data_IF_373288471573
#
_entry.id   IF_373288471573
#
_cell.length_a   1.000
_cell.length_b   1.000
_cell.length_c   1.000
_cell.angle_alpha   90.00
_cell.angle_beta   90.00
_cell.angle_gamma   90.00
#
_symmetry.space_group_name_H-M   'P 1'
#
loop_
_entity.id
_entity.type
_entity.pdbx_description
1 polymer ?
#
# COMPACT_ATOMS: atom_id res chain seq x y z
N UNK A 1 -37.21 37.02 -46.82
CA UNK A 1 -36.43 37.43 -47.76
C UNK A 1 -34.90 38.61 -46.99
N UNK A 2 -34.00 38.32 -46.79
CA UNK A 2 -32.37 39.39 -47.16
C UNK A 2 -32.35 39.28 -45.42
N UNK A 3 -31.10 39.40 -44.62
CA UNK A 3 -30.02 39.22 -45.03
C UNK A 3 -29.01 38.74 -44.23
N UNK A 4 -28.37 37.37 -44.48
CA UNK A 4 -27.02 36.76 -43.70
C UNK A 4 -25.97 38.51 -43.91
N UNK A 5 -25.35 38.72 -43.04
CA UNK A 5 -24.03 39.28 -43.02
C UNK A 5 -23.42 40.09 -41.85
N UNK A 6 -22.80 39.63 -40.58
CA UNK A 6 -21.38 40.54 -40.83
C UNK A 6 -21.19 39.93 -40.01
N UNK A 7 -20.29 38.79 -39.67
CA UNK A 7 -18.77 38.38 -38.61
C UNK A 7 -17.98 40.01 -38.55
N UNK A 8 -18.09 40.37 -36.74
CA UNK A 8 -17.07 40.81 -36.18
C UNK A 8 -16.56 40.70 -34.95
N UNK A 9 -15.41 39.71 -35.04
CA UNK A 9 -14.36 39.53 -34.14
C UNK A 9 -14.06 40.46 -32.97
N UNK A 10 -14.19 40.50 -31.70
CA UNK A 10 -13.39 41.42 -30.71
C UNK A 10 -13.39 40.58 -29.60
N UNK A 11 -11.89 39.67 -29.85
CA UNK A 11 -11.29 38.75 -28.77
C UNK A 11 -11.00 39.92 -27.93
N UNK A 12 -11.28 39.69 -26.91
CA UNK A 12 -11.24 40.50 -25.14
C UNK A 12 -10.53 39.38 -24.11
N UNK A 13 -9.02 39.75 -24.89
CA UNK A 13 -8.11 38.72 -24.25
C UNK A 13 -7.70 39.92 -22.84
N UNK A 14 -8.16 39.91 -21.63
CA UNK A 14 -7.80 40.07 -20.18
C UNK A 14 -6.76 39.39 -19.76
N UNK A 15 -6.24 40.32 -20.55
CA UNK A 15 -4.33 40.19 -19.89
C UNK A 15 -4.14 40.82 -18.14
N UNK A 16 -4.69 40.23 -17.44
CA UNK A 16 -3.89 40.40 -15.89
C UNK A 16 -2.80 40.08 -16.29
N UNK A 17 -1.80 40.22 -15.99
CA UNK A 17 -0.59 40.90 -15.77
C UNK A 17 -0.28 40.87 -14.41
N UNK A 18 -0.76 40.22 -13.41
CA UNK A 18 0.31 41.41 -12.31
C UNK A 18 1.44 40.64 -12.22
N UNK A 19 2.48 41.66 -11.62
CA UNK A 19 3.87 41.33 -11.65
C UNK A 19 4.84 41.42 -10.29
N UNK A 20 5.72 40.68 -10.23
CA UNK A 20 6.83 40.86 -8.60
C UNK A 20 6.53 40.29 -7.49
N UNK A 21 7.27 39.29 -7.30
CA UNK A 21 9.16 39.35 -7.36
C UNK A 21 9.55 38.03 -7.88
N UNK A 22 10.93 38.35 -8.53
CA UNK A 22 11.87 37.43 -8.52
C UNK A 22 12.48 36.00 -7.79
N UNK A 23 13.40 35.46 -8.04
CA UNK A 23 13.81 34.39 -7.33
C UNK A 23 13.16 33.37 -6.39
N UNK A 24 12.42 32.11 -6.78
CA UNK A 24 13.39 30.93 -6.68
C UNK A 24 13.37 30.01 -7.29
N UNK A 25 13.98 28.82 -7.35
CA UNK A 25 13.60 27.73 -7.70
C UNK A 25 12.30 27.20 -7.76
N UNK A 26 11.53 26.74 -8.57
CA UNK A 26 10.10 26.34 -8.16
C UNK A 26 10.56 24.69 -8.89
N UNK A 27 11.32 23.98 -7.41
CA UNK A 27 10.71 22.60 -7.17
C UNK A 27 9.21 22.76 -7.28
N UNK A 28 9.24 21.85 -8.16
CA UNK A 28 7.48 20.79 -8.13
C UNK A 28 7.14 20.56 -6.85
N UNK A 29 6.77 21.04 -6.12
CA UNK A 29 6.43 20.52 -4.36
C UNK A 29 5.24 19.47 -4.79
N UNK A 30 5.69 18.31 -4.75
CA UNK A 30 5.19 16.72 -5.08
C UNK A 30 4.35 17.16 -3.44
N UNK A 31 3.39 16.71 -3.49
CA UNK A 31 2.12 17.15 -2.34
C UNK A 31 2.37 15.68 -1.68
N UNK A 32 2.61 16.06 -0.36
CA UNK A 32 3.08 14.85 0.81
C UNK A 32 2.31 13.76 0.35
N UNK A 33 0.90 13.65 0.80
CA UNK A 33 0.31 12.75 0.76
C UNK A 33 0.27 12.17 -0.81
N UNK A 34 1.02 12.18 -1.75
CA UNK A 34 1.48 11.69 -2.96
C UNK A 34 2.61 10.77 -2.79
N UNK A 35 3.88 11.63 -1.96
CA UNK A 35 5.00 11.00 -2.05
C UNK A 35 5.46 9.77 -0.68
N UNK A 36 4.28 10.19 0.52
CA UNK A 36 4.37 9.15 1.30
C UNK A 36 4.36 7.28 0.85
N UNK A 37 3.23 7.23 -0.21
CA UNK A 37 2.80 6.21 -0.86
C UNK A 37 4.00 5.37 -1.45
N UNK A 38 4.61 4.58 -0.36
CA UNK A 38 5.39 3.90 -0.84
C UNK A 38 6.13 2.90 0.89
N UNK A 39 7.10 2.08 0.14
CA UNK A 39 7.64 1.13 1.17
C UNK A 39 9.10 2.02 1.81
N UNK A 40 9.21 2.08 3.36
CA UNK A 40 10.35 2.93 3.56
C UNK A 40 10.98 2.11 4.46
N UNK A 41 12.30 2.20 4.19
CA UNK A 41 12.78 0.64 5.17
C UNK A 41 13.91 1.75 5.91
N UNK A 42 13.37 1.44 7.43
CA UNK A 42 14.01 1.79 8.64
C UNK A 42 15.22 1.65 8.61
N UNK A 43 16.49 2.95 9.09
CA UNK A 43 17.83 2.47 9.09
C UNK A 43 17.90 2.99 10.97
N UNK A 44 17.67 4.02 11.65
CA UNK A 44 17.91 4.39 12.94
C UNK A 44 17.49 3.30 13.54
N UNK A 45 16.23 2.14 13.95
CA UNK A 45 16.00 1.91 14.41
C UNK A 45 16.01 0.20 14.98
N UNK A 46 16.55 -0.46 16.00
CA UNK A 46 16.65 -1.70 16.30
C UNK A 46 15.08 -2.21 16.68
N UNK A 47 14.10 -1.50 16.97
CA UNK A 47 12.55 -2.13 16.87
C UNK A 47 11.90 -1.78 15.65
N UNK A 48 11.95 -0.80 14.76
CA UNK A 48 11.14 -0.74 13.38
C UNK A 48 12.19 -1.60 12.16
N UNK A 49 11.34 -2.10 11.32
CA UNK A 49 12.07 -2.27 10.68
C UNK A 49 11.59 -1.97 9.03
N UNK A 50 10.33 -1.72 8.73
CA UNK A 50 9.65 -0.99 7.39
C UNK A 50 9.03 -0.32 7.93
N UNK A 51 8.19 0.76 7.41
CA UNK A 51 6.52 1.47 7.29
C UNK A 51 5.95 1.15 5.43
N UNK A 52 5.03 0.87 5.26
CA UNK A 52 4.69 1.45 4.25
C UNK A 52 3.26 1.61 3.44
N UNK A 53 3.19 2.66 2.80
CA UNK A 53 1.75 3.20 3.03
C UNK A 53 1.39 3.03 1.48
N UNK A 54 0.25 3.00 1.19
CA UNK A 54 -0.79 2.84 0.07
C UNK A 54 -1.58 3.69 -0.13
N UNK A 55 -1.92 4.52 -1.45
CA UNK A 55 -3.13 5.06 -2.06
C UNK A 55 -4.78 4.48 -1.24
N UNK A 56 -4.30 3.45 -0.86
CA UNK A 56 -5.90 3.13 -0.86
C UNK A 56 -5.97 3.17 1.06
N UNK A 57 -5.01 4.30 1.56
CA UNK A 57 -5.22 4.93 2.98
C UNK A 57 -4.84 3.23 4.28
N UNK A 58 -4.04 2.44 3.42
CA UNK A 58 -3.51 1.26 4.51
C UNK A 58 -2.02 1.61 4.45
N UNK A 59 -1.93 1.12 5.68
CA UNK A 59 -0.41 1.09 6.42
C UNK A 59 -0.10 -0.76 6.62
N UNK A 60 1.39 -0.64 6.77
CA UNK A 60 1.60 -1.85 6.76
C UNK A 60 3.41 -1.76 7.66
N UNK A 61 3.29 -1.89 9.39
CA UNK A 61 4.18 -1.78 10.21
C UNK A 61 5.15 -3.17 10.29
N UNK A 62 6.08 -3.11 9.63
CA UNK A 62 6.63 -4.22 10.29
C UNK A 62 8.04 -4.30 11.12
N UNK A 63 8.12 -4.50 12.53
CA UNK A 63 9.14 -4.70 13.85
C UNK A 63 10.11 -5.79 12.81
N UNK A 64 11.63 -5.38 13.40
CA UNK A 64 12.57 -6.69 13.71
C UNK A 64 11.93 -7.67 14.93
N UNK A 65 12.44 -8.81 13.93
CA UNK A 65 12.61 -9.88 14.89
C UNK A 65 12.72 -9.74 16.39
N UNK A 66 12.36 -10.01 17.38
CA UNK A 66 12.89 -9.71 18.64
C UNK A 66 14.42 -10.93 18.56
N UNK A 67 15.54 -10.40 19.29
CA UNK A 67 16.62 -11.61 18.86
C UNK A 67 16.34 -12.88 19.34
N UNK A 68 16.31 -13.98 18.74
CA UNK A 68 15.97 -15.05 18.99
C UNK A 68 17.50 -15.58 19.00
N UNK A 69 17.48 -15.89 20.81
CA UNK A 69 18.49 -16.37 21.56
C UNK A 69 18.95 -17.30 21.40
N UNK A 70 18.79 -18.27 20.49
CA UNK A 70 19.01 -19.56 20.13
C UNK A 70 19.02 -20.16 18.53
N UNK A 71 20.62 -20.12 18.37
CA UNK A 71 20.87 -20.92 17.09
C UNK A 71 20.75 -21.93 16.54
N UNK A 72 19.30 -22.05 15.71
CA UNK A 72 18.94 -22.59 15.06
C UNK A 72 17.84 -21.87 13.88
N UNK A 73 18.56 -22.28 13.00
CA UNK A 73 18.09 -21.76 11.17
C UNK A 73 16.71 -22.40 11.70
N UNK A 74 15.32 -21.06 10.81
CA UNK A 74 14.24 -21.60 10.63
C UNK A 74 13.02 -20.64 11.05
N UNK A 75 12.34 -19.67 10.23
CA UNK A 75 11.54 -18.72 10.91
C UNK A 75 11.87 -17.99 11.73
N UNK A 76 12.27 -16.24 10.94
CA UNK A 76 12.02 -15.49 12.03
C UNK A 76 10.83 -14.55 12.36
N UNK A 77 10.35 -14.72 13.22
CA UNK A 77 8.72 -14.37 13.93
C UNK A 77 9.18 -12.74 13.60
N UNK A 78 8.09 -12.07 12.50
CA UNK A 78 8.14 -10.55 12.33
C UNK A 78 6.55 -10.11 12.71
N UNK A 79 7.08 -9.27 13.52
CA UNK A 79 6.07 -8.67 14.01
C UNK A 79 5.08 -7.81 13.30
N UNK A 80 3.86 -8.03 12.64
CA UNK A 80 3.65 -6.87 11.57
C UNK A 80 2.36 -6.18 12.33
N UNK A 81 1.98 -4.96 11.84
CA UNK A 81 0.61 -4.45 11.82
C UNK A 81 0.14 -3.75 11.08
N UNK A 82 -1.16 -3.99 10.58
CA UNK A 82 -1.65 -3.12 9.31
C UNK A 82 -3.48 -3.08 9.96
N UNK A 83 -3.48 -1.88 9.11
CA UNK A 83 -4.42 -0.52 9.56
C UNK A 83 -4.52 0.45 8.25
N UNK A 84 -5.71 1.31 8.88
CA UNK A 84 -6.06 2.73 8.06
C UNK A 84 -5.12 3.45 8.57
N UNK A 85 -4.60 4.35 7.69
CA UNK A 85 -4.21 5.83 8.15
C UNK A 85 -5.02 7.24 7.21
N UNK A 86 -5.04 8.26 7.72
CA UNK A 86 -5.50 9.52 7.53
C UNK A 86 -4.67 10.79 7.92
N UNK A 87 -4.78 11.98 7.14
CA UNK A 87 -4.04 12.86 7.21
C UNK A 87 -4.96 13.73 8.53
N UNK A 88 -4.66 14.15 9.19
CA UNK A 88 -5.36 14.95 10.43
C UNK A 88 -4.34 15.91 9.93
N UNK A 89 -3.43 16.63 9.71
CA UNK A 89 -3.35 17.97 9.31
C UNK A 89 -2.52 17.13 7.76
N UNK A 90 -1.14 18.69 7.38
CA UNK A 90 -0.26 18.57 6.56
C UNK A 90 0.71 17.54 6.64
N UNK A 91 0.70 17.40 7.65
CA UNK A 91 2.28 16.78 8.25
C UNK A 91 1.93 15.47 8.70
N UNK A 92 0.91 15.20 9.69
CA UNK A 92 0.75 14.27 10.53
C UNK A 92 -0.37 13.39 10.33
N UNK A 93 -0.14 12.08 10.24
CA UNK A 93 -1.04 10.90 10.39
C UNK A 93 -1.25 10.08 11.67
N UNK A 94 -2.94 9.59 11.58
CA UNK A 94 -3.23 9.41 12.52
C UNK A 94 -2.94 7.78 12.30
N UNK A 95 -2.65 6.85 12.69
CA UNK A 95 -2.92 5.30 12.06
C UNK A 95 -3.62 4.65 12.85
N UNK A 96 -4.67 4.08 12.32
CA UNK A 96 -5.62 3.86 12.98
C UNK A 96 -4.95 2.22 14.52
N UNK A 97 -5.34 2.77 15.79
CA UNK A 97 -4.68 1.55 16.73
C UNK A 97 -3.56 1.65 17.13
N UNK A 98 -2.70 2.17 16.38
CA UNK A 98 -1.16 2.33 16.46
C UNK A 98 -0.51 3.83 16.95
N UNK A 99 -0.82 4.87 16.48
CA UNK A 99 -0.17 5.86 16.57
C UNK A 99 -0.30 7.02 15.90
N UNK A 100 0.41 8.29 16.31
CA UNK A 100 0.37 9.49 15.51
C UNK A 100 1.80 9.63 14.73
N UNK A 101 1.71 9.89 13.89
CA UNK A 101 3.16 9.72 12.46
C UNK A 101 3.19 11.14 12.63
N UNK A 102 4.36 12.18 12.68
CA UNK A 102 4.56 13.48 12.46
C UNK A 102 5.69 13.26 11.46
N UNK A 103 5.59 14.22 9.85
CA UNK A 103 6.35 13.74 9.06
C UNK A 103 7.12 15.24 9.40
N UNK A 104 8.54 14.91 9.89
CA UNK A 104 9.86 15.92 9.72
C UNK A 104 10.21 16.78 8.86
N UNK A 105 10.69 15.59 8.05
CA UNK A 105 10.96 15.77 6.65
C UNK A 105 10.59 14.73 5.58
N UNK A 106 10.99 14.89 4.50
CA UNK A 106 10.68 13.64 3.45
C UNK A 106 11.06 14.76 1.79
N UNK A 107 11.62 13.86 1.38
CA UNK A 107 11.76 13.77 -0.12
C UNK A 107 11.62 12.55 -0.59
N UNK A 108 11.91 12.16 -2.10
CA UNK A 108 11.79 11.42 -3.33
C UNK A 108 12.55 9.99 -2.24
N UNK A 109 13.46 9.53 -2.20
CA UNK A 109 14.13 8.62 -1.50
C UNK A 109 14.49 8.59 -0.06
N UNK A 110 14.03 9.74 0.83
CA UNK A 110 13.97 9.36 2.61
C UNK A 110 12.54 10.13 2.97
N UNK A 111 12.22 9.78 4.02
CA UNK A 111 11.29 10.18 4.95
C UNK A 111 11.90 10.45 6.80
N UNK A 112 11.67 11.48 7.36
CA UNK A 112 12.57 11.86 8.36
C UNK A 112 11.21 12.19 9.48
N UNK A 113 10.54 10.93 10.32
CA UNK A 113 9.21 11.79 11.32
C UNK A 113 8.99 11.27 12.56
N UNK A 114 8.60 11.38 13.52
CA UNK A 114 8.87 11.18 14.82
C UNK A 114 7.10 10.38 15.09
N UNK A 115 7.48 9.13 15.47
CA UNK A 115 6.35 8.46 16.07
C UNK A 115 5.76 8.47 17.42
N UNK A 116 4.69 8.20 17.89
CA UNK A 116 4.04 8.55 19.51
C UNK A 116 2.86 7.31 19.22
N UNK A 117 3.29 6.62 19.95
CA UNK A 117 2.01 5.30 20.40
C UNK A 117 1.16 5.57 21.57
N UNK A 118 0.18 5.13 20.75
CA UNK A 118 -1.56 5.08 21.38
C UNK A 118 -1.33 4.89 23.00
N UNK A 119 0.03 3.69 23.37
CA UNK A 119 -0.10 2.49 24.13
C UNK A 119 1.11 3.64 25.25
N UNK A 120 1.51 4.48 24.63
CA UNK A 120 2.80 4.53 25.24
C UNK A 120 2.79 6.35 24.31
N UNK A 121 1.60 7.26 25.02
CA UNK A 121 1.93 8.98 24.81
C UNK A 121 2.97 9.67 25.25
N UNK A 122 4.07 9.23 26.10
CA UNK A 122 4.92 10.45 27.01
C UNK A 122 6.20 9.91 26.43
N UNK A 123 6.54 9.19 25.11
CA UNK A 123 7.74 8.71 24.40
C UNK A 123 7.55 8.83 22.68
N UNK A 124 8.21 9.34 22.52
CA UNK A 124 8.76 9.73 21.38
C UNK A 124 9.53 9.08 20.23
N UNK A 125 9.29 8.58 19.35
CA UNK A 125 10.43 7.96 18.42
C UNK A 125 10.78 8.61 17.49
N UNK A 126 11.85 9.03 16.80
CA UNK A 126 12.46 9.25 15.95
C UNK A 126 12.86 8.18 14.99
N UNK A 127 12.34 8.88 13.81
CA UNK A 127 12.86 7.52 12.59
C UNK A 127 13.33 7.86 11.11
N UNK A 128 14.26 7.32 11.04
CA UNK A 128 14.68 7.57 9.30
C UNK A 128 14.96 6.74 8.84
N UNK A 129 13.99 6.80 7.47
CA UNK A 129 13.92 5.57 6.68
C UNK A 129 14.04 6.03 4.97
N UNK A 130 14.33 4.98 4.69
CA UNK A 130 14.62 5.46 2.78
C UNK A 130 13.68 4.37 2.22
N UNK A 131 13.67 5.28 0.78
CA UNK A 131 12.47 4.85 -0.28
C UNK A 131 13.59 3.26 -0.29
N UNK A 132 12.60 2.08 -0.63
CA UNK A 132 12.50 0.78 -1.40
C UNK A 132 12.07 0.85 -2.45
N UNK A 133 13.13 0.12 -3.87
CA UNK A 133 13.00 0.48 -4.77
C UNK A 133 11.44 -0.52 -4.84
N UNK A 134 11.19 0.05 -6.42
CA UNK A 134 9.54 -0.15 -6.78
C UNK A 134 9.64 -1.35 -7.87
N UNK A 135 8.71 -2.40 -8.51
CA UNK A 135 8.52 -2.62 -9.67
C UNK A 135 8.48 -1.57 -10.46
N UNK A 136 8.46 -1.91 -11.68
CA UNK A 136 8.82 -0.54 -12.91
C UNK A 136 7.32 -0.76 -12.64
N UNK A 137 6.65 0.77 -13.23
CA UNK A 137 5.17 1.12 -13.00
C UNK A 137 5.00 0.83 -15.24
N UNK A 138 3.41 -0.05 -15.02
CA UNK A 138 2.76 0.22 -15.85
C UNK A 138 1.50 0.31 -15.71
N UNK A 139 0.46 0.13 -17.07
CA UNK A 139 -0.67 -0.07 -16.44
C UNK A 139 -1.08 -1.22 -15.79
N UNK A 140 -1.10 -2.47 -15.77
CA UNK A 140 -1.22 -3.19 -14.79
C UNK A 140 -1.06 -3.37 -13.48
N UNK A 141 0.52 -2.83 -13.42
CA UNK A 141 1.21 -2.58 -12.01
C UNK A 141 0.53 -1.39 -11.44
N UNK A 142 -0.37 -0.59 -11.90
CA UNK A 142 -0.96 0.67 -11.07
C UNK A 142 -2.14 0.35 -11.12
N UNK A 143 -3.15 -0.59 -11.84
CA UNK A 143 -4.35 -1.03 -11.85
C UNK A 143 -4.15 -2.39 -10.37
N UNK A 144 -3.47 -3.15 -10.40
CA UNK A 144 -3.12 -3.99 -9.34
C UNK A 144 -2.70 -3.68 -7.77
N UNK A 145 -1.65 -2.71 -7.61
CA UNK A 145 -1.50 -2.17 -6.48
C UNK A 145 -2.36 -1.46 -6.40
N UNK A 146 -3.05 -1.97 -5.15
CA UNK A 146 -3.63 -1.32 -4.32
C UNK A 146 -4.35 -2.71 -3.57
N UNK A 147 -5.67 -1.86 -2.62
CA UNK A 147 -6.23 -3.17 -1.59
C UNK A 147 -7.36 -3.57 -2.42
N UNK A 148 -7.94 -5.10 -2.33
CA UNK A 148 -8.17 -5.89 -2.92
C UNK A 148 -9.40 -6.46 -1.99
N UNK A 149 -10.71 -7.09 -1.64
CA UNK A 149 -11.38 -7.69 -1.22
C UNK A 149 -11.68 -9.03 -1.94
N UNK A 150 -11.54 -10.20 -1.23
CA UNK A 150 -11.96 -11.38 -1.85
C UNK A 150 -13.79 -11.70 -2.09
N UNK A 151 -14.45 -11.55 -3.06
CA UNK A 151 -15.58 -11.80 -3.36
C UNK A 151 -16.44 -12.85 -3.59
N UNK A 152 -15.44 -13.65 -4.12
CA UNK A 152 -16.01 -15.28 -4.61
C UNK A 152 -14.47 -15.92 -5.10
N UNK A 153 -15.26 -17.61 -4.68
CA UNK A 153 -14.14 -18.32 -5.08
C UNK A 153 -14.78 -19.51 -5.91
N UNK A 154 -14.39 -19.75 -7.17
CA UNK A 154 -15.67 -20.45 -8.30
C UNK A 154 -16.82 -19.94 -8.42
N UNK A 155 -17.17 -18.61 -8.42
CA UNK A 155 -18.16 -18.29 -8.59
C UNK A 155 -19.11 -18.20 -6.88
N UNK A 156 -19.00 -19.17 -6.08
CA UNK A 156 -19.62 -18.86 -4.72
C UNK A 156 -19.24 -17.52 -4.32
N UNK A 157 -20.05 -17.02 -3.58
CA UNK A 157 -19.74 -15.58 -2.60
C UNK A 157 -19.58 -15.91 -1.17
N UNK A 158 -17.96 -15.20 -0.60
CA UNK A 158 -17.77 -15.65 0.48
C UNK A 158 -17.55 -14.30 1.02
N UNK A 159 -18.35 -13.11 1.36
CA UNK A 159 -19.03 -11.78 2.09
C UNK A 159 -19.32 -12.69 3.37
N UNK A 160 -18.87 -11.93 4.58
CA UNK A 160 -19.05 -12.65 5.50
C UNK A 160 -19.16 -13.98 6.35
N UNK A 161 -18.13 -14.50 5.15
CA UNK A 161 -18.04 -16.10 5.42
C UNK A 161 -16.64 -15.79 6.35
N UNK A 162 -16.17 -17.32 7.06
CA UNK A 162 -14.63 -17.28 7.34
C UNK A 162 -13.71 -17.56 6.24
N UNK A 163 -13.92 -17.47 4.63
CA UNK A 163 -13.38 -17.55 4.03
C UNK A 163 -12.91 -15.69 3.24
N UNK A 164 -13.83 -15.06 3.65
CA UNK A 164 -13.55 -13.61 3.46
C UNK A 164 -12.14 -12.58 4.04
N UNK A 165 -11.33 -12.43 3.08
CA UNK A 165 -10.49 -12.21 3.18
C UNK A 165 -10.07 -10.47 2.60
N UNK A 166 -8.82 -9.88 2.85
CA UNK A 166 -8.19 -8.61 1.90
C UNK A 166 -6.69 -8.74 1.28
N UNK A 167 -6.52 -8.44 0.78
CA UNK A 167 -5.41 -8.66 -0.20
C UNK A 167 -4.66 -7.24 -0.81
N UNK A 168 -3.35 -6.96 0.24
CA UNK A 168 -2.96 -5.57 -0.64
C UNK A 168 -1.36 -6.25 -1.44
N UNK A 169 -1.29 -5.23 -2.83
CA UNK A 169 -0.45 -5.67 -3.56
C UNK A 169 0.08 -3.98 -3.61
N UNK A 170 1.33 -3.99 -3.23
CA UNK A 170 2.11 -2.83 -3.73
C UNK A 170 3.30 -2.55 -4.40
N UNK A 171 3.86 -1.32 -5.15
CA UNK A 171 5.11 -1.27 -5.62
C UNK A 171 6.13 -2.23 -5.46
N UNK A 172 6.34 -1.51 -4.49
CA UNK A 172 7.34 -2.22 -3.18
C UNK A 172 7.48 -4.24 -3.57
N UNK A 173 6.90 -4.62 -4.36
CA UNK A 173 6.78 -5.82 -4.44
C UNK A 173 5.87 -7.09 -2.90
N UNK A 174 5.13 -5.98 -2.48
CA UNK A 174 4.73 -6.74 -0.70
C UNK A 174 3.04 -7.08 -1.46
N UNK A 175 3.03 -8.46 -1.35
CA UNK A 175 1.80 -9.08 -1.33
C UNK A 175 1.54 -9.30 -0.05
N UNK A 176 0.33 -8.76 0.82
CA UNK A 176 -0.32 -9.09 2.33
C UNK A 176 -1.14 -9.50 2.39
N UNK A 177 -1.78 -10.00 2.92
CA UNK A 177 -2.59 -10.43 3.40
C UNK A 177 -3.44 -10.33 4.75
N UNK A 178 -4.95 -10.26 4.76
CA UNK A 178 -5.26 -10.37 5.92
C UNK A 178 -6.80 -11.29 6.06
N UNK A 179 -7.14 -12.00 6.65
CA UNK A 179 -8.32 -12.89 6.80
C UNK A 179 -9.42 -12.19 7.92
N UNK A 180 -10.53 -12.99 7.46
CA UNK A 180 -11.76 -12.45 9.00
C UNK A 180 -11.77 -12.80 9.84
N UNK A 181 -11.62 -14.60 9.41
CA UNK A 181 -11.59 -15.33 10.66
C UNK A 181 -10.23 -15.24 11.30
N UNK A 182 -10.74 -14.95 12.57
CA UNK A 182 -9.53 -14.75 13.53
C UNK A 182 -8.79 -16.22 13.99
N UNK A 183 -9.06 -17.10 13.49
CA UNK A 183 -8.37 -18.42 13.56
C UNK A 183 -7.00 -18.89 12.87
N UNK A 184 -7.15 -17.88 11.51
CA UNK A 184 -6.73 -18.12 9.99
C UNK A 184 -5.85 -16.52 10.18
N UNK A 185 -4.15 -16.92 10.28
CA UNK A 185 -3.31 -15.84 10.38
C UNK A 185 -3.24 -15.33 8.98
N UNK A 186 -3.20 -14.14 8.79
CA UNK A 186 -2.74 -13.83 7.43
C UNK A 186 -1.17 -13.88 7.36
N UNK A 187 -0.79 -13.05 5.82
CA UNK A 187 0.90 -12.93 6.12
C UNK A 187 1.36 -11.68 5.27
N UNK A 188 2.54 -11.89 5.78
CA UNK A 188 3.20 -11.30 4.23
C UNK A 188 4.36 -11.85 3.34
N UNK A 189 4.10 -11.73 2.35
CA UNK A 189 4.67 -12.26 0.95
C UNK A 189 5.66 -11.14 0.04
N UNK A 190 6.22 -11.48 -0.76
CA UNK A 190 6.83 -10.96 -2.17
C UNK A 190 6.27 -11.35 -3.17
N UNK A 191 5.68 -10.57 -4.08
CA UNK A 191 5.06 -10.37 -5.50
C UNK A 191 5.72 -9.71 -6.64
N UNK A 192 5.68 -10.48 -7.67
CA UNK A 192 6.69 -10.09 -9.01
C UNK A 192 5.75 -9.87 -10.07
N UNK A 193 5.88 -9.70 -11.18
CA UNK A 193 5.45 -10.04 -12.95
C UNK A 193 6.33 -11.06 -13.39
N UNK A 194 5.96 -12.24 -13.57
CA UNK A 194 7.17 -12.96 -14.40
C UNK A 194 7.58 -12.84 -15.68
N UNK A 195 6.81 -11.71 -16.43
CA UNK A 195 7.38 -11.08 -17.41
C UNK A 195 6.24 -10.22 -18.17
N UNK A 196 6.97 -9.39 -19.00
CA UNK A 196 6.13 -8.00 -19.66
C UNK A 196 5.26 -8.23 -20.04
N UNK A 197 4.45 -9.21 -20.57
CA UNK A 197 2.73 -9.17 -20.71
C UNK A 197 2.06 -9.40 -18.85
N UNK A 198 3.11 -9.31 -18.34
CA UNK A 198 1.54 -8.88 -16.91
C UNK A 198 0.43 -9.67 -16.60
N UNK A 199 0.39 -11.07 -17.44
CA UNK A 199 -0.41 -11.86 -17.29
C UNK A 199 -0.36 -13.01 -16.19
N UNK A 200 0.94 -13.17 -15.75
CA UNK A 200 1.31 -14.16 -14.68
C UNK A 200 2.25 -13.66 -13.34
N UNK A 201 1.55 -14.03 -11.83
CA UNK A 201 2.20 -12.48 -11.21
C UNK A 201 2.76 -13.84 -10.11
N UNK A 202 4.12 -14.40 -9.98
CA UNK A 202 4.79 -15.27 -9.09
C UNK A 202 4.93 -14.68 -7.39
N UNK A 203 5.11 -15.41 -6.34
CA UNK A 203 4.92 -14.64 -5.14
C UNK A 203 5.44 -16.13 -4.57
N UNK A 204 5.85 -15.27 -3.16
CA UNK A 204 6.91 -15.80 -2.35
C UNK A 204 6.51 -15.57 -1.01
N UNK A 205 6.27 -16.35 -0.05
CA UNK A 205 5.84 -16.19 1.40
C UNK A 205 7.25 -16.04 2.09
N UNK A 206 8.71 -16.43 1.36
CA UNK A 206 10.19 -16.51 2.38
C UNK A 206 10.73 -15.69 0.78
N UNK A 207 11.26 -14.26 1.48
CA UNK A 207 11.73 -13.47 0.77
C UNK A 207 13.64 -13.82 -0.08
N UNK A 208 13.53 -13.94 -1.17
CA UNK A 208 14.80 -14.31 -1.64
C UNK A 208 14.90 -16.08 -1.44
N UNK A 209 13.95 -16.98 -1.11
CA UNK A 209 13.95 -18.16 -1.13
C UNK A 209 13.00 -19.22 -2.98
N UNK A 210 12.76 -18.00 -3.27
CA UNK A 210 12.48 -18.29 -5.21
C UNK A 210 10.82 -18.37 -5.14
N UNK A 211 10.25 -18.39 -5.99
CA UNK A 211 8.63 -18.73 -5.93
C UNK A 211 8.16 -19.99 -5.22
N UNK A 212 7.16 -19.29 -4.76
CA UNK A 212 6.43 -20.52 -3.60
C UNK A 212 5.24 -20.64 -4.78
N UNK A 213 4.74 -20.09 -5.62
CA UNK A 213 3.53 -20.57 -6.98
C UNK A 213 3.89 -19.16 -7.89
N UNK A 214 2.71 -19.15 -8.68
CA UNK A 214 2.96 -18.21 -9.69
C UNK A 214 1.01 -18.35 -10.41
N UNK A 215 0.33 -17.72 -10.74
CA UNK A 215 -0.78 -17.06 -10.28
C UNK A 215 -1.45 -16.63 -12.17
N UNK A 216 -2.34 -17.20 -12.72
CA UNK A 216 -2.49 -16.17 -13.29
C UNK A 216 -3.40 -15.20 -13.30
N UNK A 217 -3.10 -13.57 -13.89
CA UNK A 217 -4.06 -12.91 -13.47
C UNK A 217 -4.93 -12.55 -15.12
N UNK A 218 -6.36 -13.18 -15.02
CA UNK A 218 -7.33 -13.32 -16.14
C UNK A 218 -7.96 -12.07 -16.80
N UNK A 219 -8.10 -11.28 -15.66
CA UNK A 219 -8.67 -9.65 -15.69
C UNK A 219 -8.62 -9.14 -14.57
N UNK A 220 -8.35 -7.75 -15.22
CA UNK A 220 -7.31 -6.87 -14.36
C UNK A 220 -8.45 -5.28 -14.62
N UNK A 221 -8.89 -4.58 -14.12
CA UNK A 221 -9.58 -3.73 -14.27
C UNK A 221 -9.16 -2.38 -13.08
N UNK A 222 -9.99 -1.31 -13.19
CA UNK A 222 -10.08 -0.42 -11.87
C UNK A 222 -11.10 -1.11 -10.69
N UNK A 223 -12.06 -1.85 -11.21
CA UNK A 223 -13.28 -2.32 -10.32
C UNK A 223 -13.24 -3.72 -10.12
N UNK A 224 -11.92 -4.41 -10.62
CA UNK A 224 -12.13 -5.91 -10.88
C UNK A 224 -10.83 -6.77 -11.34
N UNK A 225 -10.40 -7.49 -10.04
CA UNK A 225 -9.04 -8.53 -10.14
C UNK A 225 -9.99 -10.03 -10.41
N UNK A 226 -9.64 -10.58 -11.66
CA UNK A 226 -9.86 -12.11 -11.28
C UNK A 226 -8.17 -12.95 -11.36
N UNK A 227 -8.23 -13.41 -10.64
CA UNK A 227 -7.09 -14.68 -10.50
C UNK A 227 -7.42 -16.26 -10.52
N UNK A 228 -6.61 -16.63 -11.56
CA UNK A 228 -6.95 -18.02 -11.06
C UNK A 228 -5.36 -18.78 -10.47
N UNK A 229 -5.58 -19.98 -9.80
CA UNK A 229 -4.58 -20.54 -9.22
C UNK A 229 -5.11 -22.00 -9.41
N UNK A 230 -4.26 -23.39 -9.60
CA UNK A 230 -4.39 -24.79 -9.89
C UNK A 230 -6.32 -25.01 -10.01
N UNK A 231 -6.80 -24.31 -11.10
CA UNK A 231 -8.19 -24.52 -11.81
C UNK A 231 -9.17 -23.91 -10.44
N UNK A 232 -8.90 -22.87 -9.52
CA UNK A 232 -9.80 -22.27 -8.62
C UNK A 232 -9.95 -20.50 -9.53
N UNK A 233 -10.79 -20.01 -9.57
CA UNK A 233 -11.30 -18.95 -9.49
C UNK A 233 -11.51 -17.82 -8.58
N UNK A 234 -10.69 -16.76 -8.44
CA UNK A 234 -10.68 -16.13 -7.36
C UNK A 234 -10.88 -14.80 -8.08
N UNK A 235 -12.18 -13.68 -8.01
CA UNK A 235 -12.52 -12.67 -7.96
C UNK A 235 -12.60 -11.89 -6.88
N UNK A 236 -11.90 -10.91 -6.81
CA UNK A 236 -11.74 -9.58 -5.92
C UNK A 236 -11.70 -7.83 -6.74
N UNK A 237 -12.86 -7.60 -5.44
CA UNK A 237 -12.84 -5.98 -6.05
C UNK A 237 -12.56 -4.77 -5.36
N UNK A 238 -11.77 -3.46 -5.88
CA UNK A 238 -11.26 -3.05 -4.96
C UNK A 238 -11.96 -2.57 -3.94
N UNK A 239 -10.90 -2.28 -2.30
CA UNK A 239 -11.73 -1.29 -1.22
C UNK A 239 -11.87 0.38 -1.35
N UNK A 240 -13.23 0.46 -1.88
CA UNK A 240 -13.61 1.85 -1.44
C UNK A 240 -13.41 2.51 -0.46
N UNK A 241 -12.65 3.02 0.09
CA UNK A 241 -12.57 3.91 1.12
C UNK A 241 -13.72 4.97 1.10
N UNK A 242 -14.76 4.48 1.04
CA UNK A 242 -15.67 5.10 2.15
C UNK A 242 -14.92 5.75 3.77
N UNK A 243 -15.06 6.72 4.14
CA UNK A 243 -14.95 6.65 5.61
C UNK A 243 -15.89 5.77 6.18
N UNK A 244 -15.17 4.41 6.37
CA UNK A 244 -15.77 3.43 7.13
C UNK A 244 -15.07 3.59 9.17
N UNK A 245 -15.90 3.52 9.31
CA UNK A 245 -15.97 3.86 10.85
C UNK A 245 -14.59 2.62 11.12
N UNK A 246 -13.79 3.03 12.31
CA UNK A 246 -12.32 2.15 12.76
C UNK A 246 -12.60 0.91 12.34
N UNK A 247 -11.34 0.56 11.20
CA UNK A 247 -10.97 -0.78 11.34
C UNK A 247 -9.70 -1.00 12.42
N UNK A 248 -10.24 -2.20 12.86
CA UNK A 248 -9.27 -2.74 14.04
C UNK A 248 -7.97 -3.13 13.63
N UNK A 249 -6.78 -2.53 13.98
CA UNK A 249 -5.49 -2.85 13.51
C UNK A 249 -5.19 -4.33 14.00
N UNK A 250 -4.87 -4.70 13.01
CA UNK A 250 -4.49 -6.40 13.49
C UNK A 250 -3.34 -6.76 13.41
N UNK A 251 -2.84 -7.31 14.83
CA UNK A 251 -1.39 -7.91 15.26
C UNK A 251 -1.09 -9.18 14.75
N UNK A 252 -0.40 -9.36 13.86
CA UNK A 252 0.04 -10.51 13.24
C UNK A 252 1.44 -10.82 13.85
N UNK A 253 1.24 -11.83 14.81
CA UNK A 253 2.54 -12.42 15.59
C UNK A 253 3.41 -14.26 14.81
N UNK A 254 3.57 -14.18 13.63
CA UNK A 254 3.81 -15.64 13.27
C UNK A 254 5.05 -15.37 12.03
N UNK A 255 5.07 -16.90 12.09
CA UNK A 255 5.82 -17.26 10.85
C UNK A 255 4.75 -16.89 9.51
N UNK A 256 5.30 -16.74 8.38
CA UNK A 256 4.51 -16.49 7.08
C UNK A 256 3.92 -17.82 6.86
N UNK A 257 2.48 -17.72 6.79
CA UNK A 257 1.79 -18.54 6.62
C UNK A 257 0.43 -18.59 5.68
N UNK A 258 0.24 -18.61 4.68
CA UNK A 258 -0.68 -18.48 3.90
C UNK A 258 -1.95 -17.70 3.46
N UNK A 259 -2.56 -17.74 2.52
CA UNK A 259 -3.16 -16.29 1.86
C UNK A 259 -4.40 -16.68 0.96
N UNK A 260 -4.32 -16.08 -0.31
CA UNK A 260 -5.24 -16.42 -1.19
C UNK A 260 -4.72 -17.10 -1.84
N UNK A 261 -3.15 -17.09 -2.10
CA UNK A 261 -2.64 -18.17 -3.24
C UNK A 261 -2.37 -19.38 -2.17
N UNK A 262 -2.31 -20.71 -2.21
CA UNK A 262 -2.20 -22.24 -2.11
C UNK A 262 -2.45 -22.25 -0.94
N UNK A 263 -3.88 -22.33 -0.62
CA UNK A 263 -4.59 -22.88 0.47
C UNK A 263 -4.39 -24.59 0.52
#
# INVERSE_FOLDING_TARGET
MKKLSKILCVIFAITCITGCSSNENDTIDTPVNTTINAKWTVSNSTEYKSFEFNDSGNYIITKNAADAKTNTATTETKTIFFGTYIFIDDNTLELSDFGTLTIDNMDENAIYFTLKLNNNTNTETFIEADREEEITNSTNTELLCRTWQLISIDGQNVLGTDEELTVLFSRAGTYFVTNNNPLEEGGLAEWNWTDSTQTFLEYSWNKGLGSDGIVEVSNLTSTSLTITEDGEIFILEPISNKKTSKTDTKKYNGVVKSGIFKR
#
